data_IF_449602939328
#
_entry.id   IF_449602939328
#
_cell.length_a   1.000
_cell.length_b   1.000
_cell.length_c   1.000
_cell.angle_alpha   90.00
_cell.angle_beta   90.00
_cell.angle_gamma   90.00
#
_symmetry.space_group_name_H-M   'P 1'
#
loop_
_entity.id
_entity.type
_entity.pdbx_description
1 polymer ?
#
# COMPACT_ATOMS: atom_id res chain seq x y z
N UNK A 1 -1.71 11.28 27.72
CA UNK A 1 -1.81 11.76 26.36
C UNK A 1 -2.24 9.91 26.09
N UNK A 2 -3.43 9.41 25.98
CA UNK A 2 -3.80 8.16 26.31
C UNK A 2 -5.20 7.91 25.74
N UNK A 3 -5.43 7.78 24.39
CA UNK A 3 -6.59 7.53 23.84
C UNK A 3 -6.99 7.69 22.23
N UNK A 4 -5.72 7.79 21.55
CA UNK A 4 -6.07 7.49 19.64
C UNK A 4 -5.68 6.16 19.76
N UNK A 5 -4.42 5.07 20.47
CA UNK A 5 -3.66 3.85 19.84
C UNK A 5 -4.91 2.81 20.58
N UNK A 6 -6.04 2.88 21.41
CA UNK A 6 -6.96 2.02 21.48
C UNK A 6 -7.94 2.50 20.87
N UNK A 7 -8.60 3.11 20.17
CA UNK A 7 -9.48 2.86 18.82
C UNK A 7 -9.03 2.64 17.60
N UNK A 8 -7.97 2.87 17.27
CA UNK A 8 -7.22 2.05 16.14
C UNK A 8 -7.11 0.44 16.10
N UNK A 9 -6.94 0.04 17.05
CA UNK A 9 -6.58 -1.71 17.50
C UNK A 9 -7.59 -2.08 18.17
N UNK A 10 -8.64 -1.66 18.50
CA UNK A 10 -10.19 -1.96 18.72
C UNK A 10 -11.03 -2.26 17.19
N UNK A 11 -10.57 -0.81 16.49
CA UNK A 11 -11.88 -1.02 15.28
C UNK A 11 -10.97 -2.20 14.47
N UNK A 12 -9.20 -1.72 14.14
CA UNK A 12 -9.10 -3.10 13.21
C UNK A 12 -9.01 -4.62 13.41
N UNK A 13 -9.09 -4.65 15.16
CA UNK A 13 -9.26 -5.98 15.62
C UNK A 13 -10.19 -6.67 15.77
N UNK A 14 -11.43 -5.93 15.55
CA UNK A 14 -12.75 -6.97 15.60
C UNK A 14 -12.86 -6.93 14.36
N UNK A 15 -12.63 -6.11 13.35
CA UNK A 15 -13.28 -6.49 11.72
C UNK A 15 -11.76 -7.86 11.54
N UNK A 16 -10.71 -7.72 12.25
CA UNK A 16 -9.94 -8.79 11.75
C UNK A 16 -10.33 -10.22 12.03
N UNK A 17 -11.12 -10.15 13.87
CA UNK A 17 -11.84 -10.92 13.91
C UNK A 17 -12.81 -11.36 13.51
N UNK A 18 -13.92 -10.66 13.14
CA UNK A 18 -15.22 -11.04 12.64
C UNK A 18 -14.96 -11.90 11.03
N UNK A 19 -14.18 -11.06 10.04
CA UNK A 19 -13.79 -11.50 8.59
C UNK A 19 -12.67 -13.13 9.12
N UNK A 20 -12.04 -13.61 10.36
CA UNK A 20 -11.88 -14.62 10.29
C UNK A 20 -12.23 -15.49 10.73
N UNK A 21 -13.14 -15.18 11.69
CA UNK A 21 -14.34 -16.15 12.29
C UNK A 21 -15.40 -16.61 11.24
N UNK A 22 -15.39 -15.97 10.43
CA UNK A 22 -16.44 -16.42 9.04
C UNK A 22 -16.15 -17.18 8.06
N UNK A 23 -14.12 -16.88 7.66
CA UNK A 23 -13.92 -18.00 7.35
C UNK A 23 -12.90 -19.39 7.32
N UNK A 24 -12.80 -19.10 8.52
CA UNK A 24 -11.27 -20.38 9.05
C UNK A 24 -11.70 -20.68 10.56
N UNK A 25 -12.73 -19.87 11.63
CA UNK A 25 -12.50 -20.10 12.94
C UNK A 25 -11.72 -19.19 13.70
N UNK A 26 -11.86 -19.15 14.71
CA UNK A 26 -11.42 -17.95 15.67
C UNK A 26 -10.05 -18.49 16.05
N UNK A 27 -9.38 -19.47 15.89
CA UNK A 27 -7.90 -19.83 16.34
C UNK A 27 -7.07 -19.41 14.84
N UNK A 28 -7.91 -19.44 13.51
CA UNK A 28 -7.11 -18.70 12.43
C UNK A 28 -7.30 -17.44 12.30
N UNK A 29 -8.36 -16.59 12.75
CA UNK A 29 -8.20 -15.63 12.64
C UNK A 29 -7.29 -14.97 13.48
N UNK A 30 -7.17 -15.21 14.80
CA UNK A 30 -6.39 -15.06 15.98
C UNK A 30 -4.78 -14.17 15.64
N UNK A 31 -4.40 -15.88 14.14
CA UNK A 31 -3.17 -15.80 13.81
C UNK A 31 -2.60 -15.17 12.74
N UNK A 32 -3.77 -14.89 11.59
CA UNK A 32 -3.93 -13.60 10.78
C UNK A 32 -3.61 -12.27 11.38
N UNK A 33 -4.95 -11.88 12.06
CA UNK A 33 -4.48 -10.84 12.97
C UNK A 33 -2.98 -10.73 13.75
N UNK A 34 -2.66 -11.64 14.78
CA UNK A 34 -1.40 -11.14 15.18
C UNK A 34 -0.68 -11.28 14.25
N UNK A 35 -0.18 -11.74 13.22
CA UNK A 35 0.55 -11.87 11.68
C UNK A 35 0.69 -10.63 11.53
N UNK A 36 -0.46 -9.88 11.09
CA UNK A 36 -0.53 -8.60 10.03
C UNK A 36 -0.66 -7.37 11.44
N UNK A 37 -0.49 -7.43 12.72
CA UNK A 37 -0.28 -6.66 13.88
C UNK A 37 1.25 -6.65 14.52
N UNK A 38 1.80 -8.13 14.12
CA UNK A 38 3.44 -7.54 14.23
C UNK A 38 3.91 -7.13 13.04
N UNK A 39 3.77 -7.49 11.79
CA UNK A 39 4.17 -6.97 10.73
C UNK A 39 4.15 -5.11 10.88
N UNK A 40 2.99 -4.44 10.90
CA UNK A 40 2.98 -3.30 10.83
C UNK A 40 3.95 -2.52 12.31
N UNK A 41 4.37 -3.30 13.08
CA UNK A 41 5.10 -2.55 14.12
C UNK A 41 6.81 -2.52 13.66
N UNK A 42 6.92 -3.52 12.52
CA UNK A 42 8.21 -3.15 11.88
C UNK A 42 8.25 -2.33 10.64
N UNK A 43 7.08 -2.51 9.90
CA UNK A 43 7.35 -1.54 8.72
C UNK A 43 7.52 -0.39 9.10
N UNK A 44 7.23 0.29 10.35
CA UNK A 44 7.11 1.85 10.43
C UNK A 44 8.61 2.16 11.04
N UNK A 45 9.43 0.94 11.12
CA UNK A 45 11.18 1.07 11.40
C UNK A 45 11.60 1.44 10.05
N UNK A 46 10.97 0.83 8.88
CA UNK A 46 11.52 1.17 7.97
C UNK A 46 11.68 2.46 7.11
N UNK A 47 10.10 3.35 7.82
CA UNK A 47 9.90 4.33 7.21
C UNK A 47 8.84 4.06 6.40
N UNK A 48 8.55 3.09 6.02
CA UNK A 48 7.00 3.03 5.36
C UNK A 48 5.88 3.44 6.35
N UNK A 49 5.28 4.77 5.77
CA UNK A 49 4.46 5.60 7.07
C UNK A 49 3.05 4.77 7.16
N UNK A 50 2.10 4.98 7.94
CA UNK A 50 0.47 4.05 8.15
C UNK A 50 -0.19 5.06 6.97
N UNK A 51 0.03 6.09 6.84
CA UNK A 51 -0.78 7.03 5.70
C UNK A 51 -0.66 6.02 4.14
N UNK A 52 0.56 5.84 3.98
CA UNK A 52 1.11 5.55 2.65
C UNK A 52 0.25 4.02 2.59
N UNK A 53 0.30 3.06 4.02
CA UNK A 53 -0.61 1.46 3.85
C UNK A 53 -1.79 1.69 3.61
N UNK A 54 -2.58 2.85 3.84
CA UNK A 54 -3.67 2.87 4.15
C UNK A 54 -4.69 3.52 2.48
N UNK A 55 -3.02 4.39 2.07
CA UNK A 55 -3.90 4.77 0.59
C UNK A 55 -3.95 3.81 -0.07
N UNK A 56 -2.43 3.15 -0.23
CA UNK A 56 -2.86 1.40 -0.86
C UNK A 56 -3.89 0.82 -0.76
N UNK A 57 -4.16 0.55 0.92
CA UNK A 57 -5.10 -0.64 0.73
C UNK A 57 -6.14 -0.20 0.42
N UNK A 58 -6.91 0.75 0.56
CA UNK A 58 -7.86 1.66 -0.08
C UNK A 58 -8.17 1.70 -1.42
N UNK A 59 -7.37 1.92 -2.40
CA UNK A 59 -7.05 1.91 -4.05
C UNK A 59 -6.84 0.50 -4.21
N UNK A 60 -6.66 -0.60 -3.60
CA UNK A 60 -6.20 -1.79 -3.79
C UNK A 60 -8.01 -2.07 -3.92
N UNK A 61 -8.65 -2.33 -4.53
CA UNK A 61 -9.94 -3.17 -4.89
C UNK A 61 -9.67 -4.73 -5.79
N UNK A 62 -10.80 -5.04 -5.62
CA UNK A 62 -10.03 -6.46 -6.63
C UNK A 62 -10.46 -6.04 -7.83
N UNK A 63 -9.59 -7.05 -8.80
CA UNK A 63 -9.07 -6.43 -9.82
C UNK A 63 -7.60 -5.56 -10.21
N UNK A 64 -7.52 -4.67 -9.08
CA UNK A 64 -6.05 -3.85 -9.42
C UNK A 64 -4.89 -4.55 -8.70
N UNK A 65 -4.03 -4.06 -8.73
CA UNK A 65 -2.83 -4.66 -8.51
C UNK A 65 -1.51 -3.20 -8.14
N UNK A 66 -1.09 -3.47 -7.44
CA UNK A 66 0.15 -3.01 -6.71
C UNK A 66 1.74 -2.98 -7.39
N UNK A 67 2.87 -2.49 -7.95
CA UNK A 67 3.59 -2.92 -8.47
C UNK A 67 4.79 -1.87 -7.59
N UNK A 68 6.12 -2.46 -6.94
CA UNK A 68 6.88 -2.08 -6.94
C UNK A 68 8.02 -2.28 -8.18
N UNK A 69 8.53 -1.04 -7.74
CA UNK A 69 9.68 -1.31 -9.32
C UNK A 69 11.37 -0.69 -9.00
N UNK A 70 12.19 -1.76 -8.73
CA UNK A 70 13.35 -1.07 -8.23
C UNK A 70 14.17 -1.54 -9.65
N UNK A 71 14.51 -0.31 -10.25
CA UNK A 71 15.32 -0.20 -11.50
C UNK A 71 17.09 0.14 -10.63
N UNK A 72 17.65 -0.55 -11.36
CA UNK A 72 19.21 -0.30 -10.89
C UNK A 72 20.21 -0.02 -12.31
N UNK A 73 20.72 1.10 -12.55
CA UNK A 73 21.03 1.26 -14.34
C UNK A 73 20.58 0.78 -15.06
N UNK A 74 19.06 1.73 -14.78
CA UNK A 74 18.27 1.57 -16.14
C UNK A 74 18.19 3.27 -16.33
N UNK A 75 17.91 3.52 -17.45
CA UNK A 75 17.30 4.60 -17.91
C UNK A 75 16.36 5.24 -17.65
N UNK A 76 16.35 6.46 -17.12
CA UNK A 76 14.60 6.37 -16.55
C UNK A 76 13.69 6.79 -17.59
N UNK A 77 14.29 7.27 -18.49
CA UNK A 77 13.60 7.79 -19.83
C UNK A 77 12.95 6.35 -19.99
N UNK A 78 13.55 5.41 -20.28
CA UNK A 78 12.91 4.24 -20.91
C UNK A 78 12.36 3.16 -19.88
N UNK A 79 12.19 3.61 -18.48
CA UNK A 79 11.40 3.10 -17.93
C UNK A 79 10.25 3.49 -17.43
N UNK A 80 9.97 4.86 -18.12
CA UNK A 80 9.19 6.02 -18.30
C UNK A 80 8.01 5.30 -19.40
N UNK A 81 8.83 5.20 -20.33
CA UNK A 81 7.97 4.56 -21.42
C UNK A 81 7.56 3.36 -21.84
N UNK A 82 8.60 2.11 -20.87
CA UNK A 82 7.80 1.23 -20.62
C UNK A 82 6.67 0.78 -20.39
N UNK A 83 6.48 2.30 -18.70
CA UNK A 83 5.08 2.56 -18.16
C UNK A 83 4.01 3.06 -18.58
N UNK A 84 4.51 3.93 -20.23
CA UNK A 84 3.09 4.38 -20.76
C UNK A 84 2.27 3.56 -21.41
N UNK A 85 2.11 2.45 -21.62
CA UNK A 85 0.94 1.48 -21.57
C UNK A 85 0.15 1.05 -20.83
N UNK A 86 0.20 1.68 -19.35
CA UNK A 86 -0.19 0.99 -17.92
C UNK A 86 -1.12 2.61 -17.79
N UNK A 87 -2.03 2.42 -17.41
CA UNK A 87 -2.79 3.52 -16.24
C UNK A 87 -2.74 3.44 -14.67
N UNK A 88 -2.42 4.72 -13.89
CA UNK A 88 -2.27 4.10 -12.40
C UNK A 88 -1.53 5.47 -11.76
N UNK A 89 -1.51 5.04 -10.26
CA UNK A 89 -1.22 6.20 -9.39
C UNK A 89 0.01 5.81 -8.82
N UNK A 90 0.83 7.10 -8.90
CA UNK A 90 2.15 6.87 -8.21
C UNK A 90 2.21 7.48 -6.76
N UNK A 91 2.39 6.48 -6.17
CA UNK A 91 2.22 6.51 -4.37
C UNK A 91 3.61 7.16 -4.07
N UNK A 92 4.51 6.66 -4.45
CA UNK A 92 5.98 6.85 -3.65
C UNK A 92 6.96 6.90 -4.85
N UNK A 93 8.10 7.65 -5.11
CA UNK A 93 9.60 7.64 -5.77
C UNK A 93 10.62 8.29 -5.35
N UNK A 94 11.53 7.72 -6.07
CA UNK A 94 13.06 8.01 -5.46
C UNK A 94 13.30 8.85 -6.65
N UNK A 95 12.40 9.01 -7.55
CA UNK A 95 13.01 9.96 -8.96
C UNK A 95 13.35 11.58 -8.31
N UNK A 96 13.99 12.26 -9.59
CA UNK A 96 14.42 13.58 -9.18
C UNK A 96 12.90 13.99 -9.76
N UNK A 97 12.96 15.14 -9.52
CA UNK A 97 11.14 15.71 -9.52
C UNK A 97 10.95 16.40 -11.12
N UNK A 98 11.91 15.96 -11.74
CA UNK A 98 11.20 16.71 -13.02
C UNK A 98 11.15 15.02 -14.00
N UNK A 99 11.59 14.04 -13.53
CA UNK A 99 11.26 12.95 -14.16
C UNK A 99 10.39 12.40 -13.64
N UNK A 100 9.81 12.03 -11.83
CA UNK A 100 8.60 11.89 -11.47
C UNK A 100 7.43 13.05 -12.03
N UNK A 101 7.33 14.10 -11.95
CA UNK A 101 6.43 14.79 -12.98
C UNK A 101 5.86 13.94 -14.24
N UNK A 102 7.00 13.66 -15.24
CA UNK A 102 6.73 13.16 -16.43
C UNK A 102 6.28 11.68 -16.15
N UNK A 103 6.79 11.20 -15.46
CA UNK A 103 6.08 9.76 -15.10
C UNK A 103 4.78 9.74 -14.25
N UNK A 104 4.19 11.06 -13.79
CA UNK A 104 2.69 10.84 -13.47
C UNK A 104 1.67 11.25 -14.29
N UNK A 105 2.54 12.05 -15.03
CA UNK A 105 1.66 12.80 -16.37
C UNK A 105 1.32 11.18 -17.39
N UNK A 106 2.33 10.50 -17.38
CA UNK A 106 1.99 9.62 -18.69
C UNK A 106 1.01 8.46 -17.69
N UNK A 107 1.06 7.95 -16.14
CA UNK A 107 0.97 7.20 -15.75
C UNK A 107 -1.05 7.83 -15.32
N UNK A 108 -1.08 9.14 -15.34
CA UNK A 108 -2.32 9.62 -15.01
C UNK A 108 -3.55 8.88 -15.64
N UNK A 109 -4.78 8.66 -14.95
CA UNK A 109 -5.76 8.10 -15.71
C UNK A 109 -6.70 9.34 -16.31
N UNK A 110 -6.78 9.04 -17.58
CA UNK A 110 -7.78 9.87 -18.25
C UNK A 110 -8.99 10.00 -17.71
N UNK A 111 -9.48 11.15 -16.87
CA UNK A 111 -10.57 10.90 -16.54
C UNK A 111 -11.31 11.33 -17.66
N UNK A 112 -12.04 10.56 -17.85
CA UNK A 112 -13.44 10.86 -19.43
C UNK A 112 -14.58 10.96 -18.59
#
# INVERSE_FOLDING_TARGET
>A
MDRGIKIGALGGGLLGLLIGFLVGGPLVSLALGAIAGALGGDLANLGIDQRFINDVTEDLAPGSSALFLMARDADPEATAAALEPFEGKVYYSYLPEETEAQLREILAEDEL
#
